data_IF_765280007469
#
_entry.id   IF_765280007469
#
_cell.length_a   1.000
_cell.length_b   1.000
_cell.length_c   1.000
_cell.angle_alpha   90.00
_cell.angle_beta   90.00
_cell.angle_gamma   90.00
#
_symmetry.space_group_name_H-M   'P 1'
#
loop_
_entity.id
_entity.type
_entity.pdbx_description
1 polymer ?
#
# COMPACT_ATOMS: atom_id res chain seq x y z
N UNK A 1 22.24 -19.74 -2.64
CA UNK A 1 21.41 -18.89 -3.34
C UNK A 1 20.60 -17.81 -2.68
N UNK A 2 20.83 -17.18 -2.33
CA UNK A 2 20.86 -15.51 -1.20
C UNK A 2 19.52 -14.80 -2.29
N UNK A 3 18.39 -14.65 -1.29
CA UNK A 3 17.24 -14.09 -1.93
C UNK A 3 18.10 -12.68 -1.10
N UNK A 4 17.89 -11.63 -1.41
CA UNK A 4 18.48 -10.13 -1.28
C UNK A 4 17.23 -10.13 0.19
N UNK A 5 17.57 -8.75 0.77
CA UNK A 5 16.63 -8.42 2.25
C UNK A 5 15.42 -7.51 1.43
N UNK A 6 15.19 -6.94 0.03
CA UNK A 6 14.05 -6.82 -0.60
C UNK A 6 12.35 -7.88 -0.55
N UNK A 7 12.61 -9.20 0.13
CA UNK A 7 11.61 -9.77 -0.44
C UNK A 7 10.88 -10.30 0.70
N UNK A 8 10.22 -9.24 2.08
CA UNK A 8 9.94 -9.93 3.58
C UNK A 8 9.28 -8.60 3.89
N UNK A 9 8.13 -8.66 3.43
CA UNK A 9 6.62 -8.05 4.55
C UNK A 9 5.76 -7.61 3.55
N UNK A 10 4.37 -8.21 4.10
CA UNK A 10 3.22 -8.02 3.37
C UNK A 10 2.11 -8.61 4.71
N UNK A 11 1.50 -7.76 4.45
CA UNK A 11 0.57 -6.79 3.25
C UNK A 11 0.20 -5.24 3.39
N UNK A 12 -0.06 -5.13 4.64
CA UNK A 12 0.23 -3.60 5.16
C UNK A 12 1.47 -2.88 4.36
N UNK A 13 2.47 -3.41 4.76
CA UNK A 13 3.82 -3.52 4.21
C UNK A 13 4.35 -3.48 2.93
N UNK A 14 3.29 -4.22 1.87
CA UNK A 14 3.74 -4.01 0.52
C UNK A 14 2.95 -2.89 -0.21
N UNK A 15 1.89 -2.68 0.58
CA UNK A 15 0.91 -1.92 0.19
C UNK A 15 1.53 -0.88 0.07
N UNK A 16 2.29 -0.12 1.52
CA UNK A 16 3.16 0.76 1.64
C UNK A 16 3.97 0.96 1.00
N UNK A 17 5.43 -0.56 0.55
CA UNK A 17 6.18 0.04 -0.34
C UNK A 17 5.83 -0.15 -1.21
N UNK A 18 4.73 -0.53 -2.20
CA UNK A 18 4.43 -0.42 -3.00
C UNK A 18 3.96 0.88 -3.84
N UNK A 19 2.93 1.87 -2.67
CA UNK A 19 2.39 3.26 -2.09
C UNK A 19 3.77 4.27 -2.21
N UNK A 20 4.47 3.72 -1.43
CA UNK A 20 5.94 4.20 -1.45
C UNK A 20 6.28 4.90 -3.21
N UNK A 21 7.03 3.30 -3.47
CA UNK A 21 7.58 3.64 -4.88
C UNK A 21 6.76 4.26 -5.42
N UNK A 22 5.17 4.12 -6.11
CA UNK A 22 4.62 4.63 -6.98
C UNK A 22 4.44 6.33 -6.54
N UNK A 23 4.65 7.20 -5.11
CA UNK A 23 4.11 8.04 -4.85
C UNK A 23 5.76 8.79 -5.05
N UNK A 24 6.89 8.25 -4.98
CA UNK A 24 7.88 8.77 -5.58
C UNK A 24 7.92 9.18 -7.24
N UNK A 25 6.98 8.90 -7.74
CA UNK A 25 7.15 9.17 -9.56
C UNK A 25 5.39 9.16 -9.69
N UNK A 26 5.00 10.61 -9.36
CA UNK A 26 3.92 10.21 -11.14
C UNK A 26 4.32 12.12 -11.62
N UNK A 27 4.54 12.46 -12.96
CA UNK A 27 4.45 13.85 -13.03
C UNK A 27 3.16 14.10 -13.54
N UNK A 28 2.56 14.41 -12.32
CA UNK A 28 1.59 15.76 -12.52
C UNK A 28 0.30 15.43 -13.52
N UNK A 29 -0.43 14.53 -13.25
CA UNK A 29 -1.53 14.46 -14.27
C UNK A 29 -2.99 14.96 -13.82
N UNK A 30 -2.99 15.73 -14.35
CA UNK A 30 -4.19 17.03 -14.34
C UNK A 30 -5.57 16.76 -14.17
N UNK A 31 -6.12 16.41 -13.15
CA UNK A 31 -7.73 16.13 -13.15
C UNK A 31 -8.08 18.36 -13.17
N UNK A 32 -9.50 18.21 -14.10
CA UNK A 32 -10.38 19.64 -14.32
C UNK A 32 -11.07 19.97 -12.90
N UNK A 33 -10.43 19.89 -11.60
CA UNK A 33 -11.29 20.81 -10.60
C UNK A 33 -10.07 22.04 -9.86
N UNK A 34 -10.97 23.14 -9.24
CA UNK A 34 -10.11 24.56 -9.04
C UNK A 34 -9.13 23.37 -7.88
N UNK A 35 -8.38 23.18 -7.82
CA UNK A 35 -7.43 22.09 -6.73
C UNK A 35 -6.56 23.55 -6.69
N UNK A 36 -6.48 24.04 -5.41
CA UNK A 36 -4.82 24.68 -5.34
C UNK A 36 -3.50 24.02 -4.79
N UNK A 37 -2.50 23.85 -6.39
CA UNK A 37 -1.87 22.72 -6.22
C UNK A 37 -0.98 23.17 -4.92
N UNK A 38 -0.17 22.49 -3.91
CA UNK A 38 0.59 22.70 -2.97
C UNK A 38 1.82 23.56 -3.46
N UNK A 39 2.36 24.67 -2.10
CA UNK A 39 3.76 25.13 -3.14
C UNK A 39 4.58 23.96 -2.15
N UNK A 40 6.01 24.59 -2.69
CA UNK A 40 7.32 23.64 -2.41
C UNK A 40 7.35 23.60 -1.05
N UNK A 41 7.08 24.40 -0.32
CA UNK A 41 7.04 24.63 1.75
C UNK A 41 6.20 23.78 1.98
N UNK A 42 4.64 23.48 1.31
CA UNK A 42 3.33 22.82 2.28
C UNK A 42 4.04 21.11 1.73
N UNK A 43 4.68 20.74 0.63
CA UNK A 43 5.13 19.46 -0.24
C UNK A 43 6.26 18.86 0.82
N UNK A 44 7.27 20.02 1.02
CA UNK A 44 8.03 19.72 2.32
C UNK A 44 7.70 19.16 3.37
N UNK A 45 6.77 19.78 4.12
CA UNK A 45 6.10 19.80 5.38
C UNK A 45 5.44 18.69 5.64
N UNK A 46 4.61 18.08 4.24
CA UNK A 46 4.02 17.06 4.24
C UNK A 46 5.21 15.67 3.60
N UNK A 47 5.99 16.02 3.53
CA UNK A 47 7.33 14.88 3.01
C UNK A 47 8.15 14.53 4.87
N UNK A 48 8.35 15.94 4.92
CA UNK A 48 8.57 16.22 6.78
C UNK A 48 7.66 15.18 7.44
N UNK A 49 6.23 15.41 7.62
CA UNK A 49 5.32 14.79 8.65
C UNK A 49 5.22 13.39 8.19
N UNK A 50 5.40 12.75 6.90
CA UNK A 50 5.55 11.47 6.14
C UNK A 50 6.59 10.58 6.82
N UNK A 51 7.79 11.33 6.87
CA UNK A 51 9.02 10.24 7.29
C UNK A 51 8.88 9.47 8.56
N UNK A 52 7.84 9.36 9.65
CA UNK A 52 7.90 8.93 10.75
C UNK A 52 6.81 7.13 10.29
N UNK A 53 6.06 7.65 9.15
CA UNK A 53 5.26 6.08 8.81
C UNK A 53 6.39 5.55 7.60
N UNK A 54 7.10 6.22 7.25
CA UNK A 54 8.55 5.46 6.45
C UNK A 54 9.53 4.85 6.92
N UNK A 55 10.06 5.59 8.18
CA UNK A 55 11.02 4.83 9.09
C UNK A 55 10.19 3.71 10.04
N UNK A 56 8.58 3.88 10.37
CA UNK A 56 8.15 2.93 10.86
C UNK A 56 7.71 0.98 9.96
N UNK A 57 7.56 1.33 8.29
CA UNK A 57 7.62 1.01 7.51
C UNK A 57 8.93 0.08 7.54
N UNK A 58 10.13 1.08 7.50
CA UNK A 58 11.70 0.13 7.13
C UNK A 58 12.08 -0.31 8.60
N UNK A 59 11.41 0.12 9.63
CA UNK A 59 11.78 -0.94 10.57
C UNK A 59 11.04 -2.38 11.14
N UNK A 60 9.91 -2.16 10.53
CA UNK A 60 8.69 -3.65 10.49
C UNK A 60 9.59 -4.06 8.77
N UNK A 61 10.23 -3.83 8.24
CA UNK A 61 10.99 -4.81 7.03
C UNK A 61 11.96 -5.27 8.02
N UNK A 62 12.85 -4.68 8.61
CA UNK A 62 14.13 -4.87 9.30
C UNK A 62 14.47 -5.98 10.69
N UNK A 63 12.99 -5.68 11.24
CA UNK A 63 12.80 -6.75 12.68
C UNK A 63 11.94 -7.79 11.95
N UNK A 64 11.24 -7.71 11.08
CA UNK A 64 10.32 -8.63 10.80
C UNK A 64 10.36 -10.24 10.10
N UNK A 65 11.44 -10.60 10.25
CA UNK A 65 12.19 -11.85 9.73
C UNK A 65 11.37 -12.91 9.84
N UNK A 66 10.50 -12.87 8.75
CA UNK A 66 9.60 -14.12 8.70
C UNK A 66 8.79 -14.72 9.62
N UNK A 67 8.42 -14.40 10.93
CA UNK A 67 7.62 -15.50 11.60
C UNK A 67 7.11 -14.75 12.95
N UNK A 68 7.47 -13.50 12.99
CA UNK A 68 6.95 -12.42 13.74
C UNK A 68 5.71 -11.84 13.88
N UNK A 69 5.51 -11.65 12.34
CA UNK A 69 4.22 -10.80 12.14
C UNK A 69 2.79 -11.62 12.61
N UNK A 70 2.48 -12.97 12.57
CA UNK A 70 1.28 -13.74 12.85
C UNK A 70 1.08 -13.54 14.36
N UNK A 71 1.87 -13.38 15.32
CA UNK A 71 1.79 -12.71 16.76
C UNK A 71 1.58 -11.38 17.22
N UNK A 72 2.40 -10.52 16.21
CA UNK A 72 2.06 -9.29 16.84
C UNK A 72 1.31 -8.36 15.90
N UNK A 73 0.55 -8.87 14.89
CA UNK A 73 -0.18 -8.21 13.41
C UNK A 73 -1.19 -7.04 14.15
N UNK A 74 -1.58 -7.19 15.38
CA UNK A 74 -2.66 -6.14 16.19
C UNK A 74 -2.20 -5.32 16.49
N UNK A 75 -0.52 -5.46 17.34
CA UNK A 75 0.12 -4.66 17.98
C UNK A 75 0.96 -3.32 16.70
N UNK A 76 1.18 -4.20 15.51
CA UNK A 76 1.86 -3.58 13.71
C UNK A 76 0.61 -2.43 13.77
N UNK A 77 -0.18 -3.35 13.99
CA UNK A 77 -1.17 -2.14 13.18
C UNK A 77 -1.98 -1.15 13.82
N UNK A 78 -2.27 -1.12 15.33
CA UNK A 78 -2.47 -0.23 16.14
C UNK A 78 -1.34 0.95 16.41
N UNK A 79 -0.01 0.82 16.04
CA UNK A 79 1.10 1.35 16.08
C UNK A 79 1.32 2.59 14.70
N UNK A 80 0.46 1.35 14.02
CA UNK A 80 0.82 2.10 12.32
C UNK A 80 -0.27 3.23 12.33
N UNK A 81 -1.59 2.78 12.92
CA UNK A 81 -2.81 3.95 13.18
C UNK A 81 -2.13 5.00 13.92
N UNK A 82 -1.44 4.99 15.10
CA UNK A 82 -1.18 6.51 15.62
C UNK A 82 -0.20 6.89 15.27
N UNK A 83 0.68 6.10 14.09
CA UNK A 83 1.49 7.04 13.69
C UNK A 83 0.67 7.45 12.49
N UNK A 84 -0.40 6.77 11.72
CA UNK A 84 -1.37 8.04 10.61
C UNK A 84 -1.93 9.02 11.19
N UNK A 85 -1.89 8.73 12.88
CA UNK A 85 -3.37 9.85 13.50
C UNK A 85 -2.68 10.79 13.52
N UNK A 86 -0.55 11.05 13.87
CA UNK A 86 0.28 11.95 13.81
C UNK A 86 0.62 12.42 12.85
N UNK A 87 0.90 11.71 11.47
CA UNK A 87 1.07 12.36 10.01
C UNK A 87 -0.28 13.21 10.07
N UNK A 88 -1.31 13.14 10.06
CA UNK A 88 -2.95 13.58 10.06
C UNK A 88 -2.97 14.88 10.90
N UNK A 89 -2.74 15.06 12.18
CA UNK A 89 -2.31 16.20 13.21
C UNK A 89 -0.75 17.21 12.63
N UNK A 90 -0.41 16.41 11.97
CA UNK A 90 1.03 16.98 11.34
C UNK A 90 0.71 18.14 10.06
N UNK A 91 -0.28 17.27 9.24
CA UNK A 91 -0.53 18.07 7.87
C UNK A 91 -1.90 18.90 8.22
N UNK A 92 -2.65 19.19 9.44
CA UNK A 92 -3.77 19.73 9.71
C UNK A 92 -3.90 20.79 8.79
N UNK A 93 -3.32 21.27 8.58
CA UNK A 93 -2.92 23.06 8.17
C UNK A 93 -2.80 22.89 6.83
N UNK A 94 -2.71 22.17 5.94
CA UNK A 94 -2.27 22.21 4.86
C UNK A 94 -3.46 21.80 4.25
N UNK A 95 -3.82 22.63 2.92
CA UNK A 95 -5.05 22.90 2.42
C UNK A 95 -4.87 22.96 1.20
N UNK A 96 -4.33 22.94 0.59
CA UNK A 96 -3.61 22.68 -0.56
C UNK A 96 -3.47 21.05 -1.40
N UNK A 97 -3.62 21.23 -2.47
CA UNK A 97 -3.61 19.75 -2.72
C UNK A 97 -2.26 18.81 -3.21
N UNK A 98 -2.14 18.04 -2.13
CA UNK A 98 -0.69 17.04 -2.32
C UNK A 98 -1.01 15.83 -2.54
N UNK A 99 -0.67 14.86 -3.46
CA UNK A 99 -0.90 13.78 -3.89
C UNK A 99 -0.13 13.17 -2.55
N UNK A 100 0.78 13.11 -2.10
CA UNK A 100 0.87 12.79 -0.98
C UNK A 100 0.08 12.48 0.21
N UNK A 101 -0.46 13.40 0.57
CA UNK A 101 -1.81 13.32 1.36
C UNK A 101 -2.97 12.78 0.57
N UNK A 102 -3.30 12.64 -0.37
CA UNK A 102 -4.36 11.67 -0.94
C UNK A 102 -4.18 10.45 -0.64
N UNK A 103 -3.14 10.16 -1.02
CA UNK A 103 -2.33 8.94 -1.28
C UNK A 103 -2.19 8.15 -0.01
N UNK A 104 -1.96 8.95 1.19
CA UNK A 104 -1.64 8.07 2.39
C UNK A 104 -3.18 8.32 2.99
N UNK A 105 -4.04 8.86 3.03
CA UNK A 105 -5.22 9.38 3.37
C UNK A 105 -6.41 7.93 2.56
N UNK A 106 -6.12 7.65 1.26
CA UNK A 106 -7.07 6.31 0.67
C UNK A 106 -6.16 5.18 1.18
N UNK A 107 -5.09 5.05 1.58
CA UNK A 107 -4.20 4.18 1.65
C UNK A 107 -4.91 3.80 3.42
N UNK A 108 -4.57 4.69 4.22
CA UNK A 108 -4.67 4.71 5.81
C UNK A 108 -6.23 4.95 6.33
N UNK A 109 -7.17 6.27 5.75
CA UNK A 109 -7.97 6.78 6.56
C UNK A 109 -9.21 5.84 6.38
N UNK A 110 -9.68 4.69 5.73
CA UNK A 110 -10.27 3.68 5.44
C UNK A 110 -9.65 2.65 6.97
N UNK A 111 -8.81 2.29 6.49
CA UNK A 111 -8.12 1.19 7.55
C UNK A 111 -8.02 1.52 8.60
N UNK A 112 -7.77 2.64 9.67
CA UNK A 112 -7.58 3.45 10.55
C UNK A 112 -8.61 3.83 11.62
N UNK A 113 -9.71 4.09 10.56
CA UNK A 113 -11.04 4.60 10.76
C UNK A 113 -12.43 3.46 10.94
N UNK A 114 -13.24 3.94 9.37
CA UNK A 114 -14.28 3.00 9.63
C UNK A 114 -13.76 1.25 9.62
N UNK A 115 -12.43 1.00 8.59
CA UNK A 115 -12.09 -0.01 8.92
C UNK A 115 -11.29 -0.82 9.52
N UNK A 116 -10.87 -0.12 11.01
CA UNK A 116 -10.00 -0.56 11.76
C UNK A 116 -10.72 -1.61 12.51
N UNK A 117 -11.98 -1.95 12.85
CA UNK A 117 -12.61 -2.94 13.62
C UNK A 117 -12.56 -4.31 13.00
N UNK A 118 -12.65 -4.55 11.50
CA UNK A 118 -12.61 -5.42 10.40
C UNK A 118 -11.57 -5.49 10.21
N UNK A 119 -10.28 -4.97 9.99
CA UNK A 119 -9.02 -5.07 10.36
C UNK A 119 -8.73 -5.86 11.18
N UNK A 120 -8.63 -5.25 12.45
CA UNK A 120 -8.30 -6.07 14.03
C UNK A 120 -8.99 -7.38 14.11
N UNK A 121 -10.58 -8.17 13.40
CA UNK A 121 -10.60 -8.80 13.79
C UNK A 121 -10.26 -9.85 12.69
N UNK A 122 -9.47 -9.47 11.38
CA UNK A 122 -8.88 -10.14 10.53
C UNK A 122 -7.20 -10.59 10.86
N UNK A 123 -6.92 -9.42 11.28
CA UNK A 123 -5.47 -9.50 11.85
C UNK A 123 -4.55 -10.81 11.98
N UNK A 124 -5.21 -11.80 12.97
CA UNK A 124 -4.25 -12.99 12.98
C UNK A 124 -4.59 -14.03 11.71
N UNK A 125 -5.64 -13.71 10.52
CA UNK A 125 -6.11 -14.52 9.88
C UNK A 125 -4.83 -13.65 8.69
N UNK A 126 -4.88 -13.04 8.50
CA UNK A 126 -3.93 -12.36 7.08
C UNK A 126 -2.22 -12.58 7.93
N UNK A 127 -1.85 -12.43 8.78
CA UNK A 127 -0.90 -13.32 9.04
C UNK A 127 -0.91 -14.51 9.06
N UNK A 128 -1.41 -15.20 9.56
CA UNK A 128 -1.52 -17.16 8.97
C UNK A 128 -1.10 -16.96 7.32
N UNK A 129 -1.60 -16.24 6.35
CA UNK A 129 -2.07 -16.22 4.83
C UNK A 129 -0.77 -15.46 4.90
N UNK A 130 -0.02 -14.74 5.39
CA UNK A 130 1.26 -14.46 5.05
C UNK A 130 2.47 -15.52 4.69
N UNK A 131 2.37 -16.86 5.86
CA UNK A 131 2.90 -17.81 5.38
C UNK A 131 2.44 -19.13 4.84
N UNK A 132 1.37 -18.27 3.80
CA UNK A 132 1.06 -19.56 3.32
C UNK A 132 1.64 -19.73 1.64
N UNK A 133 2.46 -20.99 1.76
CA UNK A 133 2.74 -20.77 0.21
C UNK A 133 2.30 -20.46 -1.21
N UNK A 134 1.22 -20.86 -1.30
CA UNK A 134 0.45 -20.34 -2.35
C UNK A 134 0.42 -18.77 -2.72
N UNK A 135 0.00 -17.99 -0.87
CA UNK A 135 0.01 -16.99 -1.16
C UNK A 135 1.86 -15.60 -1.41
N UNK A 136 2.87 -16.61 -0.79
CA UNK A 136 3.61 -15.98 -0.44
C UNK A 136 4.45 -15.99 -2.31
N UNK A 137 3.89 -17.64 -2.78
CA UNK A 137 4.13 -17.44 -4.46
C UNK A 137 3.18 -16.09 -5.52
N UNK A 138 2.77 -15.68 -4.79
CA UNK A 138 1.99 -14.48 -5.50
C UNK A 138 2.54 -13.40 -4.90
N UNK A 139 3.36 -13.05 -3.93
CA UNK A 139 4.11 -12.15 -3.32
C UNK A 139 5.22 -12.09 -4.33
N UNK A 140 5.71 -13.30 -4.33
CA UNK A 140 7.16 -13.28 -5.48
C UNK A 140 7.27 -13.03 -6.84
N UNK A 141 5.97 -13.29 -7.84
CA UNK A 141 5.56 -12.93 -8.77
C UNK A 141 5.39 -11.68 -9.12
N UNK A 142 4.39 -10.95 -8.06
CA UNK A 142 4.09 -9.55 -8.08
C UNK A 142 5.67 -8.44 -8.30
N UNK A 143 6.17 -8.92 -6.94
CA UNK A 143 7.44 -8.52 -6.34
C UNK A 143 8.68 -8.68 -7.91
N UNK A 144 8.62 -9.64 -8.51
CA UNK A 144 9.32 -9.85 -9.89
C UNK A 144 8.75 -8.65 -11.13
N UNK A 145 7.45 -8.86 -11.23
CA UNK A 145 6.69 -7.87 -11.96
C UNK A 145 7.05 -6.36 -11.91
N UNK A 146 6.39 -5.78 -10.43
CA UNK A 146 7.57 -4.70 -10.44
C UNK A 146 8.81 -4.16 -10.66
N UNK A 147 9.69 -5.10 -10.02
CA UNK A 147 11.40 -4.99 -10.48
C UNK A 147 11.28 -5.28 -11.87
N UNK A 148 10.17 -5.83 -12.93
CA UNK A 148 10.30 -5.64 -14.50
C UNK A 148 10.26 -4.44 -14.98
N UNK A 149 8.71 -3.93 -14.40
CA UNK A 149 8.19 -2.60 -14.20
C UNK A 149 9.38 -1.08 -13.89
N UNK A 150 10.03 -1.41 -13.30
CA UNK A 150 11.00 -0.50 -12.86
C UNK A 150 12.16 -0.34 -13.72
N UNK A 151 12.40 -1.70 -14.04
CA UNK A 151 13.86 -0.74 -15.65
C UNK A 151 13.00 -0.48 -16.64
N UNK A 152 11.83 -0.41 -17.02
CA UNK A 152 10.77 0.53 -18.34
C UNK A 152 10.69 2.18 -17.66
N UNK A 153 10.82 2.35 -16.56
CA UNK A 153 10.56 3.92 -15.76
C UNK A 153 11.47 4.72 -16.59
N UNK A 154 12.89 4.30 -16.96
CA UNK A 154 13.51 5.69 -17.69
C UNK A 154 13.04 5.85 -19.48
N UNK A 155 12.28 4.95 -20.23
CA UNK A 155 11.64 4.51 -21.32
C UNK A 155 10.64 5.14 -21.64
N UNK A 156 9.26 5.41 -20.94
CA UNK A 156 8.01 6.00 -20.99
C UNK A 156 6.88 5.53 -19.68
N UNK A 157 6.67 6.58 -19.18
CA UNK A 157 6.17 6.68 -17.95
C UNK A 157 4.84 5.83 -18.37
N UNK A 158 4.20 6.09 -19.61
CA UNK A 158 2.77 5.28 -19.66
C UNK A 158 3.30 3.84 -19.37
N UNK A 159 4.40 3.06 -20.29
CA UNK A 159 4.84 1.81 -20.33
C UNK A 159 4.69 1.46 -18.51
N UNK A 160 5.33 1.75 -18.17
CA UNK A 160 5.84 1.65 -16.59
C UNK A 160 5.08 1.77 -15.92
N UNK A 161 3.53 2.59 -15.71
CA UNK A 161 2.39 2.68 -14.99
C UNK A 161 1.45 1.44 -15.41
N UNK A 162 1.35 1.20 -16.90
CA UNK A 162 0.65 -0.13 -17.18
C UNK A 162 1.25 -1.20 -16.53
N UNK A 163 2.22 -1.48 -16.65
CA UNK A 163 2.86 -2.53 -16.08
C UNK A 163 3.11 -3.05 -14.88
N UNK A 164 2.93 -1.68 -13.54
CA UNK A 164 2.72 -1.33 -12.72
C UNK A 164 1.00 -1.61 -12.35
N UNK A 165 0.19 -1.59 -13.25
CA UNK A 165 -1.01 -2.07 -12.55
C UNK A 165 -1.31 -3.38 -13.09
N UNK A 166 -0.82 -3.93 -14.44
CA UNK A 166 -0.66 -5.40 -14.48
C UNK A 166 -0.29 -6.21 -13.40
N UNK A 167 1.23 -5.54 -12.56
CA UNK A 167 1.87 -6.60 -11.29
C UNK A 167 0.44 -6.71 -10.73
N UNK A 168 -0.04 -5.66 -10.68
CA UNK A 168 -1.32 -5.25 -8.78
C UNK A 168 -2.75 -6.25 -9.35
N UNK A 169 -2.93 -6.41 -10.85
CA UNK A 169 -3.76 -7.30 -11.27
C UNK A 169 -3.43 -8.86 -11.23
N UNK A 170 -2.74 -9.04 -11.73
CA UNK A 170 -1.79 -10.24 -11.10
C UNK A 170 -1.79 -11.16 -9.52
N UNK A 171 -1.44 -9.96 -8.84
CA UNK A 171 -1.15 -10.20 -7.57
C UNK A 171 -2.86 -10.32 -6.73
N UNK A 172 -3.65 -9.41 -7.34
CA UNK A 172 -4.97 -9.31 -6.39
C UNK A 172 -5.49 -10.98 -6.77
N UNK A 173 -5.82 -11.35 -8.01
CA UNK A 173 -6.38 -12.63 -8.84
C UNK A 173 -5.69 -13.60 -8.41
N UNK A 174 -4.05 -13.63 -7.69
CA UNK A 174 -3.82 -14.97 -7.24
C UNK A 174 -3.45 -14.71 -5.94
N UNK A 175 -3.85 -13.59 -5.28
CA UNK A 175 -4.27 -13.78 -3.56
C UNK A 175 -5.60 -13.38 -3.48
N UNK A 176 -6.79 -13.66 -4.29
CA UNK A 176 -7.88 -13.58 -3.96
C UNK A 176 -8.65 -15.11 -3.05
N UNK A 177 -8.29 -16.31 -3.82
CA UNK A 177 -8.65 -17.32 -3.69
C UNK A 177 -8.23 -17.52 -2.92
N UNK A 178 -6.82 -17.61 -2.40
CA UNK A 178 -5.96 -17.75 -0.82
C UNK A 178 -6.92 -17.15 0.34
N UNK A 179 -7.25 -15.75 0.21
CA UNK A 179 -7.77 -15.08 1.18
C UNK A 179 -9.03 -15.50 1.81
N UNK A 180 -9.59 -15.59 0.28
CA UNK A 180 -11.38 -15.98 0.32
C UNK A 180 -11.45 -17.43 1.13
N UNK A 181 -10.68 -18.66 0.89
CA UNK A 181 -10.59 -19.99 1.49
C UNK A 181 -10.25 -19.98 2.85
N UNK A 182 -9.60 -18.63 3.18
CA UNK A 182 -8.63 -19.16 4.83
C UNK A 182 -9.32 -17.66 5.80
N UNK A 183 -9.78 -16.80 5.00
CA UNK A 183 -9.81 -15.52 6.05
C UNK A 183 -11.57 -14.98 5.82
N UNK A 184 -11.82 -15.18 4.74
CA UNK A 184 -13.74 -15.06 4.31
C UNK A 184 -13.84 -14.28 3.00
N UNK A 185 -14.89 -13.66 2.90
CA UNK A 185 -15.35 -12.63 2.15
C UNK A 185 -14.93 -11.37 2.73
N UNK A 186 -15.35 -11.20 4.37
CA UNK A 186 -15.72 -9.85 4.93
C UNK A 186 -13.61 -9.61 4.66
N UNK A 187 -12.91 -10.86 4.61
CA UNK A 187 -11.38 -9.94 4.69
C UNK A 187 -11.02 -9.98 3.50
N UNK A 188 -11.25 -10.33 2.48
CA UNK A 188 -11.32 -9.86 0.64
C UNK A 188 -12.04 -8.70 0.87
N UNK A 189 -13.21 -8.57 1.36
CA UNK A 189 -14.24 -6.97 1.12
C UNK A 189 -13.05 -6.07 1.48
N UNK A 190 -12.41 -6.17 2.76
CA UNK A 190 -11.78 -5.10 3.55
C UNK A 190 -10.44 -4.66 2.55
N UNK A 191 -9.89 -5.99 2.11
CA UNK A 191 -8.69 -5.93 1.11
C UNK A 191 -8.93 -5.18 -0.12
N UNK A 192 -9.43 -5.45 -0.76
CA UNK A 192 -10.31 -4.99 -2.10
C UNK A 192 -10.79 -3.50 -1.83
N UNK A 193 -11.61 -2.59 -0.60
CA UNK A 193 -11.68 -1.28 -0.42
C UNK A 193 -10.82 -0.57 -0.18
N UNK A 194 -9.94 -1.26 0.55
CA UNK A 194 -8.10 -0.13 0.96
C UNK A 194 -7.69 -0.34 -0.47
N UNK A 195 -7.58 -1.69 -1.20
CA UNK A 195 -6.85 -1.44 -2.44
C UNK A 195 -7.60 -0.62 -3.79
N UNK A 196 -8.57 -0.82 -3.86
CA UNK A 196 -9.49 0.18 -4.94
C UNK A 196 -9.20 1.57 -4.18
N UNK A 197 -9.71 2.06 -3.35
CA UNK A 197 -9.43 3.52 -2.90
C UNK A 197 -8.12 4.09 -2.97
N UNK A 198 -6.87 3.59 -2.94
CA UNK A 198 -5.45 3.69 -2.45
C UNK A 198 -5.17 3.44 -4.13
N UNK A 199 -5.34 2.85 -4.94
CA UNK A 199 -5.17 3.18 -6.23
C UNK A 199 -6.06 3.35 -7.27
N UNK A 200 -7.15 4.26 -6.88
CA UNK A 200 -8.24 5.26 -7.34
C UNK A 200 -7.15 6.76 -7.62
N UNK A 201 -6.58 6.61 -6.30
CA UNK A 201 -5.38 8.14 -6.18
C UNK A 201 -4.51 7.50 -6.63
N UNK A 202 -3.43 6.74 -6.85
CA UNK A 202 -2.16 6.30 -7.19
C UNK A 202 -1.69 6.47 -8.71
N UNK A 203 -3.26 5.10 -8.72
CA UNK A 203 -2.88 4.92 -10.53
C UNK A 203 -4.60 4.76 -11.15
N UNK A 204 -5.43 5.92 -11.28
CA UNK A 204 -6.80 5.99 -11.48
C UNK A 204 -6.92 5.68 -12.79
N UNK A 205 -6.31 5.38 -13.83
CA UNK A 205 -6.67 4.63 -15.52
C UNK A 205 -6.23 3.29 -14.92
N UNK A 206 -5.53 2.50 -14.11
CA UNK A 206 -5.65 0.98 -13.53
C UNK A 206 -7.24 0.48 -12.80
N UNK A 207 -7.95 -0.35 -14.36
CA UNK A 207 -9.33 -0.82 -14.18
C UNK A 207 -8.76 -2.20 -13.56
N UNK A 208 -8.85 -2.54 -11.48
CA UNK A 208 -8.67 -3.15 -11.35
C UNK A 208 -10.17 -3.99 -11.01
N UNK A 209 -11.38 -3.90 -11.50
CA UNK A 209 -12.51 -4.06 -10.94
C UNK A 209 -12.60 -5.71 -10.82
N UNK A 210 -12.48 -6.42 -12.10
CA UNK A 210 -12.30 -7.78 -12.23
C UNK A 210 -11.51 -8.79 -11.45
N UNK A 211 -10.39 -7.92 -10.89
CA UNK A 211 -9.74 -8.28 -10.02
C UNK A 211 -9.64 -8.24 -8.12
N UNK A 212 -10.79 -7.57 -8.28
CA UNK A 212 -11.57 -6.86 -7.07
C UNK A 212 -12.96 -7.71 -6.45
N UNK A 213 -13.65 -7.96 -7.60
CA UNK A 213 -15.07 -8.85 -7.56
C UNK A 213 -14.80 -10.37 -6.80
#
# INVERSE_FOLDING_TARGET
>A
MHLGPHAKALLAISFLSLLRKCLTLTPNQQSPQKHVKCTYHDEKKVSECLQPMLDYATKLQTETGGLQFPLQGGQVFRTLCDVYAQFKTCTEDVTCDSLSLDAVDASYGYMCGKGAPLFEHHAACFAMVEVEKNYVNCKIAATQAITEAQNMKGRSTEAYLSEMCRAMDGYLRCSHPVILEKCGAEAWKLVATITRDSLGVTMPDCDMHSALV
#
